data_IF_781924345620
#
_entry.id   IF_781924345620
#
_cell.length_a   1.000
_cell.length_b   1.000
_cell.length_c   1.000
_cell.angle_alpha   90.00
_cell.angle_beta   90.00
_cell.angle_gamma   90.00
#
_symmetry.space_group_name_H-M   'P 1'
#
loop_
_entity.id
_entity.type
_entity.pdbx_description
1 polymer ?
#
# COMPACT_ATOMS: atom_id res chain seq x y z
N UNK A 1 -62.29 -34.56 -36.89
CA UNK A 1 -62.36 -32.93 -36.29
C UNK A 1 -61.26 -33.17 -34.43
N UNK A 2 -60.48 -33.15 -33.71
CA UNK A 2 -59.39 -32.59 -34.71
C UNK A 2 -58.33 -33.22 -33.75
N UNK A 3 -57.44 -34.09 -34.54
CA UNK A 3 -55.81 -33.77 -35.16
C UNK A 3 -54.91 -33.45 -34.14
N UNK A 4 -54.29 -34.32 -34.32
CA UNK A 4 -52.84 -34.61 -33.90
C UNK A 4 -51.70 -34.00 -34.34
N UNK A 5 -51.22 -33.08 -34.43
CA UNK A 5 -49.69 -33.03 -35.16
C UNK A 5 -48.38 -32.82 -33.58
N UNK A 6 -47.43 -33.08 -34.13
CA UNK A 6 -46.16 -33.24 -32.90
C UNK A 6 -45.25 -32.60 -33.07
N UNK A 7 -44.30 -32.47 -32.19
CA UNK A 7 -42.67 -32.23 -31.99
C UNK A 7 -42.56 -30.75 -32.20
N UNK A 8 -42.44 -29.88 -31.04
CA UNK A 8 -41.59 -28.48 -30.44
C UNK A 8 -40.79 -29.12 -30.03
N UNK A 9 -39.21 -28.80 -30.90
CA UNK A 9 -37.76 -28.94 -30.14
C UNK A 9 -37.73 -27.94 -28.96
N UNK A 10 -36.64 -28.12 -28.47
CA UNK A 10 -36.48 -27.41 -26.82
C UNK A 10 -35.84 -26.01 -27.32
N UNK A 11 -36.17 -24.49 -26.75
CA UNK A 11 -35.30 -23.59 -27.18
C UNK A 11 -34.09 -23.69 -27.16
N UNK A 12 -33.31 -23.48 -28.15
CA UNK A 12 -31.80 -23.04 -28.20
C UNK A 12 -31.83 -21.60 -26.97
N UNK A 13 -31.14 -21.02 -26.37
CA UNK A 13 -31.33 -19.95 -25.95
C UNK A 13 -31.16 -20.22 -24.30
N UNK A 14 -29.32 -20.36 -24.30
CA UNK A 14 -28.74 -19.41 -22.88
C UNK A 14 -29.49 -18.49 -22.78
N UNK A 15 -29.42 -17.65 -21.69
CA UNK A 15 -29.89 -16.57 -21.50
C UNK A 15 -28.67 -15.66 -21.50
N UNK A 16 -28.92 -14.52 -22.18
CA UNK A 16 -28.06 -13.44 -22.36
C UNK A 16 -27.30 -13.78 -20.60
N UNK A 17 -25.70 -13.75 -20.54
CA UNK A 17 -24.82 -13.18 -19.77
C UNK A 17 -24.97 -11.93 -19.12
N UNK A 18 -26.42 -11.94 -18.01
CA UNK A 18 -27.09 -11.37 -17.53
C UNK A 18 -27.59 -11.29 -16.23
N UNK A 19 -26.91 -11.55 -15.47
CA UNK A 19 -27.16 -12.44 -13.90
C UNK A 19 -26.52 -12.90 -13.19
N UNK A 20 -25.71 -12.12 -12.79
CA UNK A 20 -24.74 -12.68 -11.13
C UNK A 20 -24.58 -11.27 -10.19
N UNK A 21 -25.11 -11.40 -8.39
CA UNK A 21 -25.85 -10.40 -8.44
C UNK A 21 -24.88 -9.25 -7.30
N UNK A 22 -25.57 -8.44 -6.93
CA UNK A 22 -25.17 -7.25 -5.57
C UNK A 22 -23.68 -7.01 -5.76
N UNK A 23 -23.45 -5.48 -6.19
CA UNK A 23 -22.61 -4.65 -5.30
C UNK A 23 -22.83 -3.06 -5.74
N UNK A 24 -23.53 -2.48 -5.82
CA UNK A 24 -24.05 -1.13 -6.53
C UNK A 24 -24.26 -0.31 -5.17
N UNK A 25 -22.98 0.47 -4.93
CA UNK A 25 -22.94 0.86 -3.62
C UNK A 25 -21.63 1.98 -3.43
N UNK A 26 -20.59 0.87 -3.34
CA UNK A 26 -19.55 1.63 -3.11
C UNK A 26 -18.59 2.49 -4.38
N UNK A 27 -17.49 3.39 -4.08
CA UNK A 27 -16.92 4.15 -4.39
C UNK A 27 -16.18 3.30 -5.14
N UNK A 28 -16.23 3.94 -6.20
CA UNK A 28 -14.91 2.86 -7.29
C UNK A 28 -13.37 3.30 -7.50
N UNK A 29 -12.65 2.69 -7.43
CA UNK A 29 -11.09 3.28 -7.80
C UNK A 29 -11.40 4.33 -9.15
N UNK A 30 -11.82 3.99 -9.87
CA UNK A 30 -11.97 4.74 -10.94
C UNK A 30 -12.23 6.19 -10.69
N UNK A 31 -13.25 6.30 -9.74
CA UNK A 31 -14.08 7.46 -8.89
C UNK A 31 -13.47 8.05 -8.06
N UNK A 32 -12.59 7.97 -7.67
CA UNK A 32 -11.11 8.31 -7.13
C UNK A 32 -10.44 8.35 -7.66
N UNK A 33 -9.72 8.13 -8.86
CA UNK A 33 -8.60 8.41 -9.47
C UNK A 33 -9.23 9.54 -10.14
N UNK A 34 -10.59 9.89 -11.06
CA UNK A 34 -10.83 10.88 -11.50
C UNK A 34 -11.06 12.53 -10.08
N UNK A 35 -10.87 11.99 -9.21
CA UNK A 35 -10.88 13.14 -8.11
C UNK A 35 -9.38 13.85 -7.49
N UNK A 36 -9.24 14.89 -7.67
CA UNK A 36 -7.74 15.41 -7.23
C UNK A 36 -7.76 15.49 -5.81
N UNK A 37 -6.66 15.60 -5.67
CA UNK A 37 -6.09 16.04 -3.73
C UNK A 37 -6.51 17.15 -3.37
N UNK A 38 -6.77 17.83 -4.12
CA UNK A 38 -7.59 19.20 -3.83
C UNK A 38 -8.95 19.29 -3.40
N UNK A 39 -9.44 18.17 -3.57
CA UNK A 39 -10.96 18.06 -2.87
C UNK A 39 -10.60 18.29 -1.24
N UNK A 40 -9.66 17.20 -1.04
CA UNK A 40 -9.45 16.87 0.66
C UNK A 40 -9.11 18.17 1.21
N UNK A 41 -10.13 18.58 2.60
CA UNK A 41 -9.46 19.62 3.49
C UNK A 41 -8.14 19.41 3.74
N UNK A 42 -7.53 20.53 4.05
CA UNK A 42 -6.17 20.70 4.09
C UNK A 42 -5.34 20.30 2.91
N UNK A 43 -5.45 20.21 1.92
CA UNK A 43 -4.97 20.10 0.58
C UNK A 43 -4.66 21.89 0.38
N UNK A 44 -4.26 23.11 0.34
CA UNK A 44 -3.88 24.36 0.22
C UNK A 44 -3.03 24.09 -1.33
N UNK A 45 -2.96 24.97 -2.10
CA UNK A 45 -2.04 24.92 -3.00
C UNK A 45 -0.43 24.60 -2.82
N UNK A 46 -0.04 25.17 -2.00
CA UNK A 46 1.63 24.29 -1.40
C UNK A 46 1.40 23.17 -0.94
N UNK A 47 0.21 22.53 -0.56
CA UNK A 47 0.58 20.92 -0.39
C UNK A 47 0.44 20.26 -1.40
N UNK A 48 -0.66 21.08 -2.36
CA UNK A 48 -1.43 20.13 -3.57
C UNK A 48 0.36 20.02 -4.78
N UNK A 49 1.46 20.97 -4.15
CA UNK A 49 2.60 21.32 -4.88
C UNK A 49 3.55 20.09 -4.42
N UNK A 50 3.33 19.85 -2.93
CA UNK A 50 4.16 19.22 -2.76
C UNK A 50 4.09 17.23 -2.99
N UNK A 51 2.68 17.35 -2.88
CA UNK A 51 2.22 15.91 -3.06
C UNK A 51 2.47 15.71 -4.33
N UNK A 52 2.23 16.69 -5.50
CA UNK A 52 2.34 16.38 -7.44
C UNK A 52 3.61 16.50 -7.27
N UNK A 53 4.89 16.84 -6.31
CA UNK A 53 6.53 15.99 -6.77
C UNK A 53 6.98 14.88 -6.17
N UNK A 54 5.38 14.12 -5.56
CA UNK A 54 5.79 12.62 -5.58
C UNK A 54 4.68 12.17 -5.75
N UNK A 55 4.46 12.89 -7.33
CA UNK A 55 3.47 11.91 -7.99
C UNK A 55 2.16 11.69 -7.38
N UNK A 56 1.83 12.43 -6.38
CA UNK A 56 0.64 12.22 -5.89
C UNK A 56 -0.70 13.32 -5.99
N UNK A 57 -1.27 13.44 -7.34
CA UNK A 57 -2.43 14.24 -7.71
C UNK A 57 -3.57 13.64 -7.43
N UNK A 58 -4.14 12.64 -7.39
CA UNK A 58 -5.52 12.02 -6.96
C UNK A 58 -5.78 11.64 -5.46
N UNK A 59 -7.05 11.34 -5.35
CA UNK A 59 -7.39 10.73 -4.06
C UNK A 59 -6.80 9.59 -4.10
N UNK A 60 -7.19 8.25 -5.25
CA UNK A 60 -6.82 7.06 -5.51
C UNK A 60 -5.03 6.98 -5.55
N UNK A 61 -4.32 7.80 -5.63
CA UNK A 61 -2.80 8.22 -5.69
C UNK A 61 -2.69 8.24 -3.99
N UNK A 62 -2.92 9.05 -3.35
CA UNK A 62 -2.67 8.99 -2.08
C UNK A 62 -3.14 7.91 -1.16
N UNK A 63 -4.51 7.33 -1.70
CA UNK A 63 -4.78 6.16 -0.75
C UNK A 63 -3.96 5.01 -1.23
N UNK A 64 -2.93 5.09 -2.59
CA UNK A 64 -2.22 4.20 -3.13
C UNK A 64 -0.99 4.83 -1.98
N UNK A 65 -0.77 5.77 -1.38
CA UNK A 65 0.75 5.85 -0.70
C UNK A 65 1.39 5.41 0.28
N UNK A 66 1.54 4.36 -0.08
CA UNK A 66 1.45 2.77 0.87
C UNK A 66 2.63 3.46 2.18
N UNK A 67 2.46 3.36 3.44
CA UNK A 67 3.45 3.53 4.98
C UNK A 67 4.45 2.34 4.05
N UNK A 68 5.84 2.77 4.62
CA UNK A 68 7.25 2.02 4.50
C UNK A 68 7.68 0.81 5.23
N UNK A 69 6.72 1.51 6.54
CA UNK A 69 7.42 0.72 7.91
C UNK A 69 6.06 1.06 8.43
N UNK A 70 6.09 -0.18 9.71
CA UNK A 70 4.87 -0.05 10.73
C UNK A 70 5.74 0.17 12.39
N UNK A 71 5.58 0.57 12.99
CA UNK A 71 6.10 0.95 14.34
C UNK A 71 5.08 0.52 15.23
N UNK A 72 5.69 -0.38 16.26
CA UNK A 72 5.06 -1.08 17.60
C UNK A 72 5.13 -0.58 18.68
N UNK A 73 4.17 0.23 19.35
CA UNK A 73 4.04 1.06 20.58
C UNK A 73 4.33 0.42 21.65
N UNK A 74 3.70 -1.35 21.56
CA UNK A 74 3.89 -1.83 22.45
C UNK A 74 5.37 -2.10 22.74
N UNK A 75 6.18 -2.20 22.32
CA UNK A 75 7.30 -2.30 22.73
C UNK A 75 8.36 -0.92 23.04
N UNK A 76 7.54 -0.02 23.30
CA UNK A 76 8.18 0.85 24.31
C UNK A 76 8.95 0.70 25.00
N UNK A 77 10.61 1.29 24.92
CA UNK A 77 11.46 1.51 25.93
C UNK A 77 11.48 2.43 26.74
N UNK A 78 12.33 2.54 27.59
CA UNK A 78 12.65 3.89 28.44
C UNK A 78 13.88 4.52 27.76
N UNK A 79 14.17 5.75 27.92
CA UNK A 79 15.49 6.04 27.63
C UNK A 79 16.79 5.44 28.04
N UNK A 80 16.48 4.83 29.55
CA UNK A 80 17.91 4.07 29.57
C UNK A 80 17.67 2.64 29.21
N UNK A 81 16.80 2.02 28.49
CA UNK A 81 16.83 0.91 27.88
C UNK A 81 17.65 0.57 27.01
N UNK A 82 17.30 1.77 26.38
CA UNK A 82 18.66 1.98 24.50
C UNK A 82 19.78 1.90 24.43
N UNK A 83 19.78 0.76 23.99
CA UNK A 83 21.42 0.22 23.74
C UNK A 83 22.08 1.39 22.60
N UNK A 84 23.20 1.09 22.73
CA UNK A 84 24.22 2.40 21.43
C UNK A 84 24.21 1.62 20.05
N UNK A 85 23.90 1.87 18.96
CA UNK A 85 23.77 1.11 18.11
C UNK A 85 22.62 0.35 17.48
N UNK A 86 21.74 0.24 18.87
CA UNK A 86 20.42 0.11 18.14
C UNK A 86 19.20 0.39 17.71
N UNK A 87 18.44 0.14 16.81
CA UNK A 87 16.88 0.73 16.65
C UNK A 87 16.09 1.04 17.95
N UNK A 88 15.53 1.70 18.32
CA UNK A 88 14.56 1.72 19.14
C UNK A 88 13.93 3.03 19.22
N UNK A 89 12.34 2.23 20.39
CA UNK A 89 11.43 3.53 20.83
C UNK A 89 11.30 3.51 21.82
N UNK A 90 10.85 5.24 22.19
CA UNK A 90 10.94 5.75 23.31
C UNK A 90 9.86 6.74 23.33
N UNK A 91 8.96 6.75 24.61
CA UNK A 91 8.43 7.82 24.63
C UNK A 91 8.82 9.00 25.17
N UNK A 92 9.13 9.91 24.89
CA UNK A 92 10.02 11.60 25.55
C UNK A 92 9.06 12.43 25.42
N UNK A 93 9.42 13.62 26.94
CA UNK A 93 8.63 14.80 26.94
C UNK A 93 9.96 15.62 26.38
N UNK A 94 9.33 16.59 25.60
CA UNK A 94 10.27 17.72 25.07
C UNK A 94 10.23 18.48 26.29
N UNK A 95 12.23 18.47 26.65
CA UNK A 95 12.56 19.58 27.53
C UNK A 95 12.99 21.22 26.62
N UNK A 96 13.74 20.80 25.36
CA UNK A 96 14.32 22.08 25.16
C UNK A 96 14.61 22.32 23.47
N UNK A 97 13.94 22.89 22.85
CA UNK A 97 14.28 23.16 21.17
C UNK A 97 15.23 23.92 20.86
N UNK A 98 16.21 23.69 20.16
CA UNK A 98 17.21 24.95 19.54
C UNK A 98 17.39 24.78 18.35
N UNK A 99 17.57 25.76 17.42
CA UNK A 99 18.16 25.81 16.12
C UNK A 99 19.40 26.26 15.95
N UNK A 100 20.17 26.12 15.30
CA UNK A 100 21.24 27.23 14.64
C UNK A 100 21.64 26.34 13.26
N UNK A 101 22.76 27.35 12.93
CA UNK A 101 23.60 26.73 11.40
C UNK A 101 25.02 26.29 12.01
N UNK A 102 24.78 25.12 11.25
CA UNK A 102 26.72 24.51 11.55
C UNK A 102 27.57 25.42 10.74
N UNK A 103 28.54 25.29 10.57
CA UNK A 103 29.73 25.70 10.02
C UNK A 103 29.43 26.24 8.66
N UNK A 104 28.94 24.81 7.76
CA UNK A 104 29.14 24.97 6.47
C UNK A 104 27.17 25.09 6.08
N UNK A 105 26.79 26.37 6.93
CA UNK A 105 25.22 27.03 6.78
C UNK A 105 24.51 25.88 6.83
N UNK A 106 24.83 24.98 7.10
CA UNK A 106 22.79 23.75 6.91
C UNK A 106 22.52 23.89 8.18
N UNK A 107 20.77 23.88 8.31
CA UNK A 107 20.22 24.23 9.67
C UNK A 107 20.78 22.85 10.09
N UNK A 108 20.57 23.02 11.63
CA UNK A 108 20.37 22.11 12.67
C UNK A 108 19.75 22.21 13.97
N UNK A 109 18.88 21.40 13.79
CA UNK A 109 17.61 21.43 15.23
C UNK A 109 18.41 20.48 15.98
N UNK A 110 18.43 20.58 17.27
CA UNK A 110 18.69 19.87 18.37
C UNK A 110 17.77 19.69 18.99
N UNK A 111 16.79 18.83 20.31
CA UNK A 111 16.09 18.85 20.79
C UNK A 111 16.36 17.45 21.99
N UNK A 112 16.52 18.99 23.35
CA UNK A 112 16.74 17.69 24.46
C UNK A 112 15.21 17.29 24.90
N UNK A 113 15.35 15.93 24.95
CA UNK A 113 14.06 15.28 25.49
C UNK A 113 14.27 14.16 26.72
N UNK A 114 13.41 14.14 27.38
CA UNK A 114 13.42 13.13 28.71
C UNK A 114 12.03 12.21 28.62
N UNK A 115 12.43 11.28 29.35
CA UNK A 115 11.46 9.84 29.91
C UNK A 115 12.02 10.67 31.63
N UNK A 116 10.68 9.45 32.25
CA UNK A 116 11.33 9.03 33.69
C UNK A 116 12.73 8.32 34.69
N UNK A 117 13.49 8.01 33.29
CA UNK A 117 14.50 7.17 33.36
C UNK A 117 15.79 7.34 32.93
N UNK A 118 15.89 8.71 31.89
CA UNK A 118 16.88 9.34 31.18
C UNK A 118 16.83 10.35 30.32
N UNK A 119 17.57 10.92 30.27
CA UNK A 119 17.69 12.00 28.94
C UNK A 119 18.22 11.39 27.51
N UNK A 120 17.79 11.93 26.46
CA UNK A 120 17.80 11.95 24.98
C UNK A 120 18.34 13.48 24.29
N UNK A 121 18.82 13.21 23.46
CA UNK A 121 19.34 14.28 22.43
C UNK A 121 18.96 13.78 21.54
N UNK A 122 17.76 14.76 20.33
CA UNK A 122 17.57 14.25 19.49
C UNK A 122 18.58 15.54 18.38
N UNK A 123 18.87 14.93 17.35
CA UNK A 123 19.53 16.21 16.11
C UNK A 123 18.99 15.99 14.59
N UNK A 124 18.77 16.69 14.47
CA UNK A 124 17.57 17.23 12.63
C UNK A 124 19.13 18.05 11.98
N UNK A 125 19.42 17.53 11.01
CA UNK A 125 20.33 18.00 10.04
C UNK A 125 19.11 18.45 9.12
N UNK A 126 19.08 19.58 8.69
CA UNK A 126 18.76 20.67 7.28
C UNK A 126 16.25 20.01 7.45
N UNK A 127 16.64 20.00 8.87
CA UNK A 127 14.98 20.11 8.71
C UNK A 127 14.83 21.21 9.95
N UNK A 128 14.62 22.60 9.37
CA UNK A 128 14.57 23.59 10.34
C UNK A 128 12.92 23.38 10.41
N UNK A 129 11.88 23.06 9.79
CA UNK A 129 10.40 22.83 10.82
C UNK A 129 10.59 22.39 11.59
N UNK A 130 11.30 21.57 12.38
CA UNK A 130 10.77 20.97 13.42
C UNK A 130 11.11 21.94 14.50
N UNK A 131 11.84 23.07 14.56
CA UNK A 131 11.81 23.94 15.63
C UNK A 131 10.62 24.38 15.69
N UNK A 132 9.53 24.82 14.61
CA UNK A 132 8.15 24.72 14.97
C UNK A 132 7.20 23.50 15.62
N UNK A 133 8.24 22.62 15.11
CA UNK A 133 6.63 20.95 15.38
C UNK A 133 7.26 20.76 16.65
N UNK A 134 8.67 20.84 17.37
CA UNK A 134 8.67 19.97 18.37
C UNK A 134 8.43 21.25 19.51
N UNK A 135 7.33 21.65 20.36
CA UNK A 135 7.35 22.28 20.96
C UNK A 135 7.87 21.92 22.86
N UNK A 136 8.30 22.60 23.48
CA UNK A 136 8.32 22.37 24.82
C UNK A 136 7.31 22.02 25.73
N UNK A 137 7.42 20.93 26.69
CA UNK A 137 5.92 20.19 27.21
C UNK A 137 5.25 19.43 26.46
N UNK A 138 5.73 19.18 24.97
CA UNK A 138 5.12 18.39 24.20
C UNK A 138 5.03 16.35 24.53
N UNK A 139 4.79 15.65 24.50
CA UNK A 139 5.19 14.16 24.30
C UNK A 139 5.40 13.87 23.19
N UNK A 140 6.16 13.06 22.83
CA UNK A 140 6.78 12.46 21.43
C UNK A 140 7.18 11.31 21.03
N UNK A 141 6.79 10.17 20.32
CA UNK A 141 7.12 8.69 20.25
C UNK A 141 8.28 8.93 19.33
N UNK A 142 9.72 8.77 19.89
CA UNK A 142 10.88 9.09 18.81
C UNK A 142 11.11 7.46 18.62
N UNK A 143 11.81 7.53 17.46
CA UNK A 143 12.00 6.23 17.06
C UNK A 143 13.38 6.23 16.28
N UNK A 144 14.90 5.41 16.49
CA UNK A 144 15.15 5.58 15.65
C UNK A 144 16.83 5.01 16.45
N UNK A 145 17.87 4.92 15.41
CA UNK A 145 19.33 4.23 16.09
C UNK A 145 19.00 4.89 17.40
N UNK A 146 19.57 4.54 18.52
CA UNK A 146 20.49 5.24 19.28
C UNK A 146 21.58 5.24 19.37
N UNK A 147 22.40 5.99 20.13
CA UNK A 147 24.04 6.28 20.12
C UNK A 147 24.47 7.01 21.60
N UNK A 148 25.97 6.77 21.74
CA UNK A 148 26.08 7.53 22.92
C UNK A 148 27.07 8.31 22.45
N UNK A 149 27.35 9.78 23.16
CA UNK A 149 28.53 10.61 22.48
C UNK A 149 28.60 11.21 24.40
N UNK A 150 29.75 10.94 24.98
CA UNK A 150 30.10 11.92 25.58
C UNK A 150 28.77 11.15 27.10
N UNK A 151 28.71 9.89 26.69
CA UNK A 151 28.00 9.79 28.38
C UNK A 151 26.21 10.08 27.99
N UNK A 152 25.95 10.88 26.71
CA UNK A 152 24.46 11.21 26.52
C UNK A 152 23.99 10.51 25.23
N UNK A 153 23.00 9.91 25.49
CA UNK A 153 22.70 9.12 24.52
C UNK A 153 21.44 10.31 23.39
N UNK A 154 21.99 9.49 22.37
CA UNK A 154 20.99 10.89 21.08
C UNK A 154 20.80 10.16 20.07
N UNK A 155 19.88 10.37 18.96
CA UNK A 155 19.53 9.80 18.00
C UNK A 155 20.05 11.35 16.61
N UNK A 156 19.96 10.90 15.75
CA UNK A 156 20.28 11.27 14.68
C UNK A 156 19.16 11.13 13.47
N UNK A 157 18.55 12.24 13.11
CA UNK A 157 17.49 12.04 11.92
C UNK A 157 16.23 10.80 12.45
N UNK A 158 15.46 11.02 14.00
CA UNK A 158 14.73 9.47 14.31
C UNK A 158 13.68 10.40 13.51
N UNK A 159 12.57 9.38 13.34
CA UNK A 159 11.13 9.18 12.98
C UNK A 159 10.86 10.11 14.34
N UNK A 160 9.87 10.86 14.45
CA UNK A 160 9.22 11.41 15.54
C UNK A 160 7.74 11.75 15.15
N UNK A 161 6.77 11.20 16.05
CA UNK A 161 5.48 10.98 16.61
C UNK A 161 4.66 11.79 17.43
N UNK A 162 4.42 12.89 16.80
CA UNK A 162 3.98 13.72 17.73
C UNK A 162 2.91 12.74 18.60
N UNK A 163 2.73 12.95 20.30
CA UNK A 163 1.44 12.33 21.12
C UNK A 163 0.16 12.89 21.03
N UNK A 164 -0.48 13.67 19.49
CA UNK A 164 -1.46 13.65 19.38
C UNK A 164 -2.87 12.77 19.35
N UNK A 165 -4.04 12.90 18.47
CA UNK A 165 -5.15 11.84 18.82
C UNK A 165 -4.68 10.44 18.26
N UNK A 166 -3.00 10.26 18.10
CA UNK A 166 -2.68 9.12 17.71
C UNK A 166 -2.39 8.71 18.74
N UNK A 167 -3.27 7.95 19.33
CA UNK A 167 -3.58 6.55 20.17
C UNK A 167 -3.46 5.18 19.65
N UNK A 168 -3.41 4.84 18.78
CA UNK A 168 -3.15 3.50 17.80
C UNK A 168 -1.68 3.09 18.12
N UNK A 169 -1.85 1.43 18.61
CA UNK A 169 -0.78 0.69 19.03
C UNK A 169 -0.07 1.02 17.62
N UNK A 170 -0.12 0.50 16.70
CA UNK A 170 1.04 0.82 15.42
C UNK A 170 0.66 2.08 14.65
N UNK A 171 2.12 2.60 14.21
CA UNK A 171 2.29 4.03 13.97
C UNK A 171 2.70 3.26 12.33
N UNK A 172 2.40 4.36 11.50
CA UNK A 172 2.55 3.82 9.82
C UNK A 172 3.44 5.00 9.67
N UNK A 173 4.72 4.94 8.99
CA UNK A 173 5.63 5.58 8.65
C UNK A 173 5.33 6.08 7.09
N UNK A 174 4.68 6.74 6.12
CA UNK A 174 4.75 7.14 5.28
C UNK A 174 5.68 7.55 4.08
N UNK A 175 6.21 7.60 3.30
CA UNK A 175 7.21 8.12 2.29
C UNK A 175 7.25 9.74 2.57
N UNK A 176 8.53 10.27 2.69
CA UNK A 176 8.84 11.58 3.49
C UNK A 176 9.85 11.92 2.29
N UNK A 177 9.28 13.73 1.80
CA UNK A 177 10.46 13.79 0.88
C UNK A 177 10.96 15.41 2.07
N UNK A 178 12.11 15.94 2.15
CA UNK A 178 12.64 16.88 2.84
C UNK A 178 12.49 18.07 1.78
N UNK A 179 12.51 17.28 0.30
CA UNK A 179 12.73 18.24 -0.26
C UNK A 179 10.93 18.98 -1.32
N UNK A 180 10.21 18.32 -1.08
CA UNK A 180 8.81 18.45 -1.35
C UNK A 180 8.29 19.05 -0.01
N UNK A 181 9.05 19.38 1.01
CA UNK A 181 8.27 19.16 2.28
C UNK A 181 7.18 18.69 2.67
N UNK A 182 6.98 17.28 2.30
CA UNK A 182 6.29 16.19 2.52
C UNK A 182 6.88 15.42 3.94
N UNK A 183 6.11 15.24 4.60
CA UNK A 183 6.01 14.39 5.77
C UNK A 183 5.33 13.47 6.41
N UNK A 184 5.65 12.27 7.02
CA UNK A 184 4.65 11.17 7.06
C UNK A 184 3.14 11.60 8.43
N UNK A 185 3.68 12.52 8.84
CA UNK A 185 2.33 12.64 9.64
C UNK A 185 1.78 13.79 8.64
N UNK A 186 1.72 14.56 8.01
CA UNK A 186 1.09 15.37 6.79
C UNK A 186 0.04 14.17 5.59
N UNK A 187 1.26 13.44 5.22
CA UNK A 187 0.69 12.21 4.71
C UNK A 187 -0.36 11.47 5.53
N UNK A 188 -0.65 10.63 6.11
CA UNK A 188 -1.10 10.47 7.21
C UNK A 188 -2.52 11.30 7.47
N UNK A 189 -2.42 12.92 7.84
CA UNK A 189 -3.40 13.61 8.22
C UNK A 189 -4.09 13.43 6.55
N UNK A 190 -3.55 13.95 5.41
CA UNK A 190 -4.77 13.60 4.42
C UNK A 190 -5.46 12.36 3.73
N UNK A 191 -4.38 11.15 4.79
CA UNK A 191 -4.75 9.84 4.44
C UNK A 191 -6.11 9.64 4.94
N UNK A 192 -6.16 10.02 5.95
CA UNK A 192 -6.66 9.77 7.50
C UNK A 192 -8.50 10.31 6.96
N UNK A 193 -8.36 12.02 5.94
CA UNK A 193 -8.89 12.97 5.61
C UNK A 193 -9.88 11.91 4.35
N UNK A 194 -9.67 11.45 3.66
CA UNK A 194 -9.47 10.52 2.37
C UNK A 194 -10.18 9.52 2.77
N UNK A 195 -9.89 8.29 4.09
CA UNK A 195 -10.17 7.65 4.41
C UNK A 195 -11.74 7.82 4.91
N UNK A 196 -11.61 9.02 6.06
CA UNK A 196 -12.96 9.81 6.74
C UNK A 196 -13.89 9.84 5.39
N UNK A 197 -13.87 10.44 4.08
CA UNK A 197 -14.60 10.75 3.28
C UNK A 197 -15.12 9.45 2.86
N UNK A 198 -14.25 8.99 2.19
CA UNK A 198 -14.57 7.53 1.30
C UNK A 198 -15.54 6.72 2.09
N UNK A 199 -15.07 6.68 3.45
CA UNK A 199 -15.39 5.51 4.23
C UNK A 199 -17.08 6.03 4.78
N UNK A 200 -16.78 7.09 5.10
CA UNK A 200 -18.60 7.81 6.11
C UNK A 200 -19.56 7.46 4.42
N UNK A 201 -18.90 7.60 3.55
CA UNK A 201 -20.72 7.61 2.87
C UNK A 201 -21.09 5.77 2.02
N UNK A 202 -20.20 5.49 1.50
CA UNK A 202 -20.25 4.19 0.87
C UNK A 202 -19.57 3.06 0.86
N UNK A 203 -18.23 2.95 1.84
CA UNK A 203 -17.11 2.29 1.58
C UNK A 203 -16.76 2.19 -0.19
N UNK A 204 -15.93 1.19 -0.09
CA UNK A 204 -14.78 1.01 -1.78
C UNK A 204 -15.89 0.04 -2.04
N UNK A 205 -16.16 -0.46 -3.63
CA UNK A 205 -16.69 -1.36 -4.39
C UNK A 205 -15.53 -2.28 -4.36
N UNK A 206 -15.90 -3.45 -4.18
CA UNK A 206 -15.03 -5.01 -3.75
C UNK A 206 -15.25 -5.55 -4.85
N UNK A 207 -14.32 -6.08 -5.90
CA UNK A 207 -14.32 -6.35 -7.27
C UNK A 207 -14.31 -8.29 -6.89
N UNK A 208 -14.11 -8.52 -5.71
CA UNK A 208 -13.80 -9.77 -5.32
C UNK A 208 -15.04 -10.30 -4.77
N UNK A 209 -15.91 -11.14 -5.34
CA UNK A 209 -17.24 -12.02 -4.78
C UNK A 209 -16.96 -12.53 -3.23
N UNK A 210 -17.99 -12.54 -2.51
CA UNK A 210 -17.89 -12.76 -0.78
C UNK A 210 -17.48 -14.45 -0.77
N UNK A 211 -17.88 -14.88 -1.58
CA UNK A 211 -17.53 -16.34 -1.21
C UNK A 211 -15.82 -16.92 -1.83
N UNK A 212 -15.22 -15.73 -2.50
CA UNK A 212 -13.73 -16.00 -2.55
C UNK A 212 -13.03 -15.04 -1.39
N UNK A 213 -13.61 -13.95 -0.96
CA UNK A 213 -13.15 -13.75 0.39
C UNK A 213 -13.22 -14.62 1.31
N UNK A 214 -14.40 -15.03 1.53
CA UNK A 214 -14.89 -16.20 3.09
C UNK A 214 -13.72 -17.38 2.83
N UNK A 215 -13.83 -17.88 1.32
CA UNK A 215 -12.57 -19.28 1.27
C UNK A 215 -11.14 -19.03 1.47
N UNK A 216 -10.83 -17.37 1.26
CA UNK A 216 -9.77 -17.40 1.17
C UNK A 216 -9.23 -16.15 2.47
N UNK A 217 -10.16 -16.09 3.14
CA UNK A 217 -10.52 -15.20 4.31
C UNK A 217 -9.79 -13.98 4.06
N UNK A 218 -10.06 -13.27 3.10
CA UNK A 218 -9.74 -11.44 2.99
C UNK A 218 -10.98 -10.75 3.57
N UNK A 219 -10.13 -9.52 4.12
CA UNK A 219 -10.83 -8.57 4.68
C UNK A 219 -10.93 -7.76 3.11
N UNK A 220 -12.66 -7.10 3.36
CA UNK A 220 -12.78 -6.52 2.04
C UNK A 220 -11.77 -5.36 1.93
N UNK A 221 -12.18 -4.67 0.54
CA UNK A 221 -11.60 -3.48 0.51
C UNK A 221 -11.22 -2.51 1.16
N UNK A 222 -12.33 -2.08 1.71
CA UNK A 222 -12.32 -0.71 2.35
C UNK A 222 -11.57 -0.42 3.58
N UNK A 223 -11.94 -2.14 4.53
CA UNK A 223 -11.35 -2.55 5.51
C UNK A 223 -9.72 -2.41 5.31
N UNK A 224 -9.21 -2.82 4.21
CA UNK A 224 -7.81 -3.44 3.21
C UNK A 224 -6.92 -1.98 3.85
N UNK A 225 -7.50 -0.63 2.45
CA UNK A 225 -7.36 0.28 2.55
C UNK A 225 -7.42 1.67 3.98
N UNK A 226 -7.78 1.01 4.59
CA UNK A 226 -8.23 1.98 6.13
C UNK A 226 -7.18 1.09 6.69
N UNK A 227 -6.91 -0.59 7.14
CA UNK A 227 -6.02 -0.90 8.11
C UNK A 227 -4.77 -0.89 7.13
N UNK A 228 -3.93 -0.91 5.89
CA UNK A 228 -2.93 -0.59 5.31
C UNK A 228 -2.31 0.76 6.10
N UNK A 229 -2.80 1.82 6.02
CA UNK A 229 -2.70 3.43 6.41
C UNK A 229 -2.73 3.23 7.65
N UNK A 230 -3.61 2.88 8.79
CA UNK A 230 -4.26 2.90 10.19
C UNK A 230 -4.31 1.51 10.95
N UNK A 231 -3.55 0.73 10.94
CA UNK A 231 -3.47 -0.70 11.71
C UNK A 231 -3.73 -0.21 13.37
N UNK A 232 -4.66 -1.18 13.77
CA UNK A 232 -4.45 -1.27 15.05
C UNK A 232 -3.82 -2.46 15.36
N UNK A 233 -3.41 -3.59 14.81
CA UNK A 233 -2.11 -4.32 14.97
C UNK A 233 -1.28 -4.79 14.17
N UNK A 234 -0.14 -5.25 13.60
CA UNK A 234 0.47 -5.47 12.90
C UNK A 234 0.10 -6.73 12.20
N UNK A 235 -0.74 -7.83 12.72
CA UNK A 235 -1.94 -8.56 12.13
C UNK A 235 -2.97 -7.95 11.16
N UNK A 236 -3.62 -7.08 11.98
CA UNK A 236 -4.58 -6.45 10.46
C UNK A 236 -3.88 -5.92 9.60
N UNK A 237 -2.40 -4.94 9.62
CA UNK A 237 -1.84 -4.88 8.43
C UNK A 237 -1.33 -5.61 7.12
N UNK A 238 -1.46 -7.28 8.10
CA UNK A 238 -0.66 -7.64 7.42
C UNK A 238 -1.80 -8.61 6.84
N UNK A 239 -3.08 -8.67 6.93
CA UNK A 239 -4.23 -9.00 5.86
C UNK A 239 -4.66 -7.61 5.50
N UNK A 240 -4.57 -6.71 5.39
CA UNK A 240 -4.47 -5.75 4.40
C UNK A 240 -3.93 -6.16 3.47
N UNK A 241 -2.42 -6.22 3.93
CA UNK A 241 -1.13 -5.87 2.99
C UNK A 241 -1.49 -7.36 1.89
N UNK A 242 -2.15 -8.63 2.42
CA UNK A 242 -2.06 -9.68 1.78
C UNK A 242 -3.63 -9.58 0.55
N UNK A 243 -4.58 -8.68 0.78
CA UNK A 243 -5.39 -8.42 0.44
C UNK A 243 -4.76 -7.49 -0.79
N UNK A 244 -4.75 -6.28 -0.52
CA UNK A 244 -3.81 -5.49 -1.63
C UNK A 244 -3.19 -6.28 -2.94
N UNK A 245 -2.25 -6.76 -2.14
CA UNK A 245 -1.50 -7.58 -2.96
C UNK A 245 -2.25 -8.53 -4.02
N UNK A 246 -3.36 -8.98 -3.70
CA UNK A 246 -4.00 -10.33 -4.13
C UNK A 246 -5.04 -9.25 -5.14
N UNK A 247 -5.77 -7.80 -4.70
CA UNK A 247 -5.95 -7.08 -5.80
C UNK A 247 -5.26 -6.80 -6.90
N UNK A 248 -4.01 -6.32 -6.61
CA UNK A 248 -2.49 -6.22 -8.10
C UNK A 248 -2.86 -7.34 -8.54
N UNK A 249 -2.97 -8.17 -7.95
CA UNK A 249 -2.47 -9.80 -9.03
C UNK A 249 -3.76 -9.70 -9.66
N UNK A 250 -4.99 -10.06 -9.22
CA UNK A 250 -6.69 -10.12 -10.03
C UNK A 250 -6.49 -8.32 -11.00
N UNK A 251 -5.74 -7.76 -10.63
CA UNK A 251 -5.89 -6.32 -12.06
C UNK A 251 -5.15 -6.78 -12.92
N UNK A 252 -4.24 -8.08 -12.54
CA UNK A 252 -3.30 -8.38 -13.58
C UNK A 252 -3.66 -9.12 -14.91
N UNK A 253 -4.03 -10.11 -13.74
CA UNK A 253 -4.51 -11.58 -14.32
C UNK A 253 -5.99 -11.72 -15.15
N UNK A 254 -7.27 -10.50 -14.56
CA UNK A 254 -8.43 -10.87 -15.69
C UNK A 254 -8.14 -10.45 -16.91
N UNK A 255 -7.39 -9.42 -17.42
CA UNK A 255 -7.23 -8.81 -19.11
C UNK A 255 -6.19 -10.28 -19.61
N UNK A 256 -5.45 -11.01 -18.44
CA UNK A 256 -4.99 -12.41 -19.38
C UNK A 256 -6.00 -13.62 -19.89
N UNK A 257 -6.81 -13.62 -18.92
CA UNK A 257 -7.63 -14.54 -18.74
C UNK A 257 -8.87 -14.20 -20.19
N UNK A 258 -9.28 -13.17 -19.88
CA UNK A 258 -10.31 -12.71 -21.03
C UNK A 258 -9.53 -13.11 -22.45
N UNK A 259 -8.25 -12.39 -22.50
CA UNK A 259 -7.59 -12.38 -23.77
C UNK A 259 -7.05 -14.11 -24.20
N UNK A 260 -7.42 -15.02 -23.38
CA UNK A 260 -6.90 -16.82 -23.56
C UNK A 260 -8.17 -16.93 -24.02
N UNK A 261 -9.65 -16.56 -23.20
CA UNK A 261 -10.98 -17.16 -23.63
C UNK A 261 -10.93 -16.54 -25.00
N UNK A 262 -10.84 -15.54 -25.34
CA UNK A 262 -11.49 -15.02 -26.55
C UNK A 262 -10.54 -15.63 -27.45
N UNK A 263 -9.03 -16.12 -27.40
CA UNK A 263 -8.61 -17.13 -28.41
C UNK A 263 -8.81 -18.26 -28.42
N UNK A 264 -9.91 -18.88 -27.37
CA UNK A 264 -10.50 -20.07 -27.69
C UNK A 264 -11.73 -20.50 -27.76
N UNK A 265 -12.41 -19.32 -28.59
CA UNK A 265 -13.54 -19.87 -30.03
C UNK A 265 -13.06 -19.99 -31.25
N UNK A 266 -13.44 -20.50 -32.00
CA UNK A 266 -13.83 -22.03 -32.55
C UNK A 266 -12.47 -22.16 -32.66
N UNK A 267 -11.82 -23.72 -32.79
CA UNK A 267 -10.85 -24.64 -33.46
C UNK A 267 -10.10 -23.97 -34.46
N UNK A 268 -8.93 -23.69 -34.20
CA UNK A 268 -8.08 -23.67 -35.20
C UNK A 268 -6.82 -24.39 -35.30
N UNK A 269 -6.88 -25.83 -34.59
CA UNK A 269 -6.31 -27.14 -34.69
C UNK A 269 -6.32 -28.14 -35.89
N UNK A 270 -6.63 -27.61 -37.10
CA UNK A 270 -6.36 -28.61 -38.38
C UNK A 270 -5.67 -27.33 -39.33
N UNK A 271 -4.36 -26.77 -39.26
CA UNK A 271 -3.35 -26.76 -39.73
C UNK A 271 -2.48 -27.43 -39.44
N UNK A 272 -2.37 -28.83 -39.21
CA UNK A 272 -1.05 -29.14 -39.73
C UNK A 272 -0.36 -28.78 -40.51
N UNK A 273 1.26 -27.87 -40.13
CA UNK A 273 2.10 -27.66 -40.45
C UNK A 273 2.45 -28.80 -41.20
N UNK A 274 2.29 -29.12 -42.70
CA UNK A 274 2.82 -30.10 -43.54
C UNK A 274 4.55 -29.54 -44.26
N UNK A 275 5.30 -29.49 -43.10
CA UNK A 275 6.72 -29.12 -43.47
C UNK A 275 7.34 -29.87 -44.70
N UNK A 276 7.13 -29.06 -45.76
CA UNK A 276 7.90 -29.63 -46.86
C UNK A 276 9.18 -30.18 -47.02
N UNK A 277 9.96 -31.47 -46.84
CA UNK A 277 11.09 -31.37 -46.39
C UNK A 277 11.73 -31.07 -47.80
N UNK A 278 12.31 -30.34 -47.59
CA UNK A 278 13.33 -29.98 -49.16
C UNK A 278 13.99 -31.17 -49.09
N UNK A 279 14.24 -31.90 -50.23
CA UNK A 279 15.09 -33.44 -50.66
C UNK A 279 16.67 -32.95 -50.82
N UNK A 280 17.16 -33.14 -49.18
CA UNK A 280 18.59 -32.69 -48.97
C UNK A 280 18.85 -34.09 -49.55
N UNK A 281 19.96 -34.67 -51.03
CA UNK A 281 20.34 -35.41 -51.51
C UNK A 281 21.67 -36.01 -50.27
N UNK A 282 21.63 -37.17 -50.22
CA UNK A 282 23.05 -38.17 -49.87
C UNK A 282 23.63 -37.70 -48.49
N UNK A 283 23.66 -38.92 -47.14
CA UNK A 283 24.60 -39.05 -46.48
C UNK A 283 23.86 -39.59 -45.07
N UNK A 284 23.82 -40.95 -45.22
CA UNK A 284 24.33 -42.43 -44.05
C UNK A 284 24.45 -41.62 -42.86
N UNK A 285 23.25 -42.26 -41.94
CA UNK A 285 23.62 -43.25 -40.90
C UNK A 285 22.40 -43.68 -40.49
N UNK A 286 22.08 -44.36 -39.82
CA UNK A 286 20.57 -45.56 -39.98
C UNK A 286 20.80 -44.75 -37.83
N UNK A 287 19.55 -44.22 -37.32
CA UNK A 287 19.62 -44.74 -35.57
C UNK A 287 17.37 -44.58 -36.00
N UNK A 288 17.31 -45.37 -35.31
CA UNK A 288 15.46 -45.66 -35.16
C UNK A 288 15.11 -44.30 -34.21
N UNK A 289 13.98 -43.84 -34.32
CA UNK A 289 13.36 -42.70 -33.86
C UNK A 289 12.13 -42.99 -32.82
N UNK A 290 12.63 -42.44 -31.55
CA UNK A 290 11.60 -42.66 -30.72
C UNK A 290 10.51 -42.32 -30.92
N UNK A 291 9.22 -42.06 -31.12
CA UNK A 291 8.24 -40.82 -30.87
C UNK A 291 8.09 -40.84 -29.65
N UNK A 292 8.54 -39.90 -28.80
CA UNK A 292 7.35 -39.00 -27.51
C UNK A 292 6.66 -38.38 -27.77
N UNK A 293 5.20 -39.04 -27.53
CA UNK A 293 4.17 -38.34 -26.94
C UNK A 293 3.87 -37.83 -25.77
N UNK A 294 3.46 -36.27 -25.98
CA UNK A 294 3.24 -35.87 -24.68
C UNK A 294 2.13 -35.84 -24.73
N UNK A 295 1.14 -36.37 -23.80
CA UNK A 295 0.32 -36.67 -23.50
C UNK A 295 -0.14 -34.94 -22.52
N UNK A 296 -1.03 -34.17 -22.77
CA UNK A 296 -1.68 -33.18 -21.74
C UNK A 296 -1.61 -33.60 -20.10
N UNK A 297 -1.38 -32.90 -19.25
CA UNK A 297 -1.75 -32.41 -18.46
C UNK A 297 -2.27 -30.59 -18.15
#
# INVERSE_FOLDING_TARGET
MADVAPGGSPPDGLPPAGGGPSGHGGITLRELDSRPVTDLNGVGKARAKALATAEVETILDLLGFYPRRYLDRSREATVAQLEPGVEGMVLVRIDRVTSRRTRKGRSLVEVRASDSRGRLRLTFFNQPWRERQLVEGMQAVVFGKADDYQGTLQMVGPVVDLVGDRTGRIVAVSPQSDSAGLHSWDVDAHVGEALRRTMAVRGLTDPVPVEVRERFRFVDRSDAYRAIHRPESMAEMAEARRRLVFDELLRIQIPLVDERLSWSGPRWASRTIRVRGRSGTRGSTSRPSSTIAWASI
#
